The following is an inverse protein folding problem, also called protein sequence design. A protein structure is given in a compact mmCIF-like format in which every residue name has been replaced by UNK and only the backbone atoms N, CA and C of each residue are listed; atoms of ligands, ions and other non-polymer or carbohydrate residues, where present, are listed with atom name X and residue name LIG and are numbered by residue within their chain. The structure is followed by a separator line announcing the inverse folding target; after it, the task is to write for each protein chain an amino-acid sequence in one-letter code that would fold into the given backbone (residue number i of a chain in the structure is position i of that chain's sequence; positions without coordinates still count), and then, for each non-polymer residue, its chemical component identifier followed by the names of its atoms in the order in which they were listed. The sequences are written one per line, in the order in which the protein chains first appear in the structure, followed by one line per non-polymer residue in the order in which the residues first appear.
data_IF_508295275819
#
_entry.id   IF_508295275819
#
_cell.length_a   1.000
_cell.length_b   1.000
_cell.length_c   1.000
_cell.angle_alpha   90.00
_cell.angle_beta   90.00
_cell.angle_gamma   90.00
#
_symmetry.space_group_name_H-M   'P 1'
#
loop_
_entity.id
_entity.type
_entity.pdbx_description
1 polymer ?
#
# COMPACT_ATOMS: atom_id res chain seq x y z
N UNK A 1 7.19 10.64 -5.11
CA UNK A 1 6.22 9.44 -4.65
C UNK A 1 6.71 9.44 -2.80
N UNK A 2 6.08 9.34 -1.61
CA UNK A 2 6.20 8.85 -0.56
C UNK A 2 5.51 7.73 -0.28
N UNK A 3 6.50 7.01 -0.10
CA UNK A 3 5.80 5.75 0.61
C UNK A 3 6.29 5.06 2.05
N UNK A 4 5.52 4.67 2.89
CA UNK A 4 5.52 3.98 4.38
C UNK A 4 5.75 2.86 3.68
N UNK A 5 7.11 1.67 4.26
CA UNK A 5 7.32 0.60 4.13
C UNK A 5 7.28 0.04 5.74
N UNK A 6 6.51 -0.83 6.30
CA UNK A 6 5.94 -1.27 7.41
C UNK A 6 6.46 -2.61 7.26
N UNK A 7 7.38 -2.90 8.12
CA UNK A 7 7.90 -4.61 7.95
C UNK A 7 8.32 -4.72 9.66
N UNK A 8 7.25 -5.66 10.00
CA UNK A 8 8.06 -5.49 11.49
C UNK A 8 8.46 -7.32 11.55
N UNK A 9 9.14 -7.30 12.57
CA UNK A 9 9.94 -8.57 12.80
C UNK A 9 9.13 -9.24 14.21
N UNK A 10 8.53 -10.51 14.49
CA UNK A 10 8.05 -11.42 15.46
C UNK A 10 9.21 -11.61 15.69
N UNK A 11 9.36 -11.89 17.05
CA UNK A 11 10.44 -12.96 17.73
C UNK A 11 9.82 -14.68 17.65
N UNK A 12 10.43 -15.67 17.30
CA UNK A 12 9.74 -17.06 16.87
C UNK A 12 9.41 -17.52 15.45
N UNK A 13 8.92 -15.98 14.56
CA UNK A 13 8.81 -16.22 13.21
C UNK A 13 9.85 -15.92 12.39
N UNK A 14 9.81 -17.05 11.09
CA UNK A 14 10.72 -16.93 10.52
C UNK A 14 11.35 -15.32 9.95
N UNK A 15 12.22 -14.85 9.50
CA UNK A 15 12.82 -13.91 9.41
C UNK A 15 12.52 -13.83 7.54
N UNK A 16 12.04 -12.64 7.09
CA UNK A 16 11.36 -12.69 5.95
C UNK A 16 12.59 -11.24 5.36
N UNK A 17 12.38 -11.33 3.44
CA UNK A 17 13.44 -10.89 3.17
C UNK A 17 13.33 -8.90 3.00
N UNK A 18 12.57 -8.54 3.50
CA UNK A 18 12.13 -7.19 3.92
C UNK A 18 13.22 -6.12 3.56
N UNK A 19 14.09 -6.99 3.87
CA UNK A 19 15.67 -5.83 3.83
C UNK A 19 16.03 -5.64 2.42
N UNK A 20 15.82 -6.82 1.63
CA UNK A 20 16.30 -6.77 -0.03
C UNK A 20 14.95 -6.25 -0.08
N UNK A 21 13.66 -6.41 -0.13
CA UNK A 21 12.56 -5.24 -0.89
C UNK A 21 13.09 -3.68 -0.38
N UNK A 22 13.67 -3.53 1.18
CA UNK A 22 13.94 -2.13 1.43
C UNK A 22 14.95 -1.37 0.53
N UNK A 23 16.01 -2.38 0.14
CA UNK A 23 16.96 -1.88 -1.17
C UNK A 23 16.29 -1.87 -2.07
N UNK A 24 16.11 -2.27 -2.50
CA UNK A 24 14.99 -2.89 -4.07
C UNK A 24 14.72 -1.54 -4.14
N UNK A 25 13.44 -1.02 -3.59
CA UNK A 25 12.43 0.26 -3.25
C UNK A 25 13.18 1.35 -2.97
N UNK A 26 14.18 1.62 -2.37
CA UNK A 26 14.81 2.81 -1.86
C UNK A 26 16.01 3.19 -3.68
N UNK A 27 16.64 2.05 -4.70
CA UNK A 27 16.51 2.29 -5.62
C UNK A 27 15.72 2.84 -6.47
N UNK A 28 14.40 2.42 -6.68
CA UNK A 28 13.61 3.37 -7.20
C UNK A 28 13.50 4.71 -7.69
N UNK A 29 13.37 5.66 -8.46
CA UNK A 29 14.08 6.94 -8.75
C UNK A 29 12.27 7.53 -8.41
N UNK A 30 12.51 9.14 -7.61
CA UNK A 30 11.11 9.57 -7.27
C UNK A 30 10.36 9.29 -6.27
N UNK A 31 11.11 7.61 -5.47
CA UNK A 31 10.69 7.48 -4.23
C UNK A 31 11.61 8.40 -3.04
N UNK A 32 10.29 8.90 -2.54
CA UNK A 32 11.20 8.32 -1.06
C UNK A 32 10.63 8.12 0.05
N UNK A 33 11.03 6.74 0.26
CA UNK A 33 11.17 5.27 1.61
C UNK A 33 11.44 6.09 3.19
N UNK A 34 10.11 5.85 3.94
CA UNK A 34 9.99 5.96 5.03
C UNK A 34 9.93 4.46 5.66
N UNK A 35 10.55 4.32 6.42
CA UNK A 35 10.89 2.83 7.01
C UNK A 35 10.46 3.20 8.42
N UNK A 36 9.43 1.87 9.06
CA UNK A 36 8.49 1.29 10.43
C UNK A 36 9.24 -0.11 10.40
N UNK A 37 10.31 -0.67 10.46
CA UNK A 37 10.70 -1.74 10.46
C UNK A 37 11.73 -2.89 11.80
N UNK A 38 11.68 -4.00 11.36
CA UNK A 38 12.23 -4.58 12.54
C UNK A 38 11.56 -5.00 13.90
N UNK A 39 12.03 -4.79 14.95
CA UNK A 39 11.51 -4.83 16.59
C UNK A 39 11.28 -3.52 16.95
N UNK A 40 11.14 -2.44 16.36
CA UNK A 40 10.55 -1.42 16.40
C UNK A 40 8.78 -1.20 15.99
N UNK A 41 8.47 -1.79 15.06
CA UNK A 41 7.64 -1.73 14.31
C UNK A 41 6.44 -2.20 14.83
N UNK A 42 6.02 -1.68 16.24
CA UNK A 42 4.91 -2.31 17.08
C UNK A 42 3.47 -0.98 16.48
N UNK A 43 2.99 -1.92 17.61
CA UNK A 43 1.52 -1.05 17.12
C UNK A 43 1.62 0.69 17.22
N UNK A 44 1.91 1.20 18.51
CA UNK A 44 2.20 2.84 18.12
C UNK A 44 3.12 3.34 17.35
N UNK A 45 4.17 2.66 17.09
CA UNK A 45 4.86 3.53 15.84
C UNK A 45 4.37 3.32 14.70
N UNK A 46 3.67 2.05 14.41
CA UNK A 46 3.35 1.94 13.43
C UNK A 46 1.64 2.78 12.60
N UNK A 47 1.04 3.11 14.58
CA UNK A 47 -0.15 4.21 14.24
C UNK A 47 0.34 5.60 14.63
N UNK A 48 1.63 5.93 14.77
CA UNK A 48 2.18 7.35 14.54
C UNK A 48 2.19 7.53 13.07
N UNK A 49 3.36 6.56 12.17
CA UNK A 49 2.99 6.89 10.62
C UNK A 49 2.52 6.75 9.83
N UNK A 50 1.03 5.79 10.31
CA UNK A 50 -0.45 6.28 9.55
C UNK A 50 -0.67 6.72 10.13
N UNK A 51 -1.03 8.17 10.78
CA UNK A 51 -1.72 9.04 10.80
C UNK A 51 -0.90 10.03 9.67
N UNK A 52 0.16 10.09 8.81
CA UNK A 52 1.27 10.95 8.19
C UNK A 52 0.19 10.72 6.72
N UNK A 53 0.29 11.51 6.14
CA UNK A 53 0.37 11.79 4.38
C UNK A 53 1.40 10.83 3.63
N UNK A 54 0.67 9.92 3.13
CA UNK A 54 1.43 8.81 2.13
C UNK A 54 0.85 8.54 0.89
N UNK A 55 1.34 8.16 -0.35
CA UNK A 55 1.18 8.02 -1.48
C UNK A 55 0.62 6.52 -1.63
N UNK A 56 1.47 5.79 -1.14
CA UNK A 56 1.51 4.22 -0.84
C UNK A 56 2.34 4.01 0.69
N UNK A 57 1.15 3.08 1.09
CA UNK A 57 1.61 2.05 2.49
C UNK A 57 1.96 0.58 1.84
N UNK A 58 2.86 0.43 2.16
CA UNK A 58 3.08 -1.21 1.94
C UNK A 58 3.64 -2.18 3.48
N UNK A 59 2.72 -2.69 3.33
CA UNK A 59 2.93 -3.98 4.67
C UNK A 59 3.18 -4.95 4.44
N UNK A 60 4.70 -5.05 4.31
CA UNK A 60 5.40 -6.39 4.38
C UNK A 60 6.07 -7.04 5.43
N UNK A 61 5.14 -8.57 5.63
CA UNK A 61 5.08 -8.91 7.49
C UNK A 61 3.96 -10.33 7.20
N UNK A 62 4.41 -10.73 8.21
CA UNK A 62 3.20 -12.39 8.87
C UNK A 62 1.88 -11.45 8.34
N UNK A 63 1.26 -12.47 7.95
CA UNK A 63 -0.43 -12.00 7.79
C UNK A 63 -1.51 -13.97 8.55
N UNK A 64 -2.58 -12.95 8.77
CA UNK A 64 -3.43 -14.58 8.96
C UNK A 64 -5.01 -13.65 8.46
N UNK A 65 -5.75 -14.49 8.05
CA UNK A 65 -7.08 -14.29 8.20
C UNK A 65 -7.70 -13.58 8.89
N UNK A 66 -7.79 -11.57 8.36
CA UNK A 66 -8.51 -10.89 9.41
C UNK A 66 -7.01 -10.25 9.98
N UNK A 67 -6.00 -10.78 10.01
CA UNK A 67 -4.91 -10.10 11.28
C UNK A 67 -3.95 -9.96 10.21
N UNK A 68 -3.44 -8.47 10.72
CA UNK A 68 -1.84 -8.29 10.15
C UNK A 68 -1.13 -8.42 11.75
N UNK A 69 0.79 -8.75 11.28
CA UNK A 69 1.53 -8.85 12.42
C UNK A 69 2.10 -7.47 12.88
N UNK A 70 1.95 -6.83 14.01
CA UNK A 70 3.26 -5.86 14.16
C UNK A 70 4.05 -6.55 15.01
N UNK A 71 5.06 -5.88 15.52
CA UNK A 71 6.49 -6.19 16.66
C UNK A 71 5.72 -6.78 17.90
N UNK A 72 4.63 -6.01 18.42
CA UNK A 72 4.05 -5.90 19.81
C UNK A 72 2.63 -6.95 19.84
N UNK A 73 2.45 -7.91 18.20
CA UNK A 73 0.75 -8.24 18.28
C UNK A 73 -0.19 -8.01 17.18
N UNK A 74 -0.86 -8.86 16.78
CA UNK A 74 -1.69 -8.67 15.96
C UNK A 74 -2.45 -7.60 16.18
N UNK A 75 -2.89 -6.73 14.60
CA UNK A 75 -3.47 -5.71 14.25
C UNK A 75 -4.85 -6.19 13.08
N UNK A 76 -6.07 -5.84 13.32
CA UNK A 76 -6.93 -6.29 12.99
C UNK A 76 -7.03 -4.85 12.07
N UNK A 77 -8.50 -5.18 11.15
CA UNK A 77 -9.09 -4.37 10.06
C UNK A 77 -9.28 -2.88 9.96
N UNK A 78 -10.42 -2.96 11.03
CA UNK A 78 -10.94 -2.10 11.84
C UNK A 78 -9.94 -0.95 12.20
N UNK A 79 -8.76 -1.19 13.17
CA UNK A 79 -8.33 -0.57 13.64
C UNK A 79 -7.07 0.04 12.80
N UNK A 80 -6.60 -0.53 11.58
CA UNK A 80 -6.07 -0.17 10.44
C UNK A 80 -6.57 0.67 10.00
N UNK A 81 -8.17 0.44 9.15
CA UNK A 81 -8.95 1.57 8.50
C UNK A 81 -8.99 2.93 9.16
N UNK A 82 -8.92 3.05 11.08
CA UNK A 82 -9.36 3.87 11.76
C UNK A 82 -7.73 4.93 11.74
N UNK A 83 -6.85 4.15 11.85
CA UNK A 83 -5.29 5.31 11.59
C UNK A 83 -4.90 5.51 10.58
N UNK A 84 -5.68 5.19 9.31
CA UNK A 84 -5.68 5.36 8.12
C UNK A 84 -6.10 6.58 7.78
N UNK A 85 -7.16 7.09 8.19
CA UNK A 85 -8.45 7.82 8.28
C UNK A 85 -7.83 9.05 7.80
N UNK A 86 -6.81 9.73 8.75
CA UNK A 86 -6.14 10.66 8.63
C UNK A 86 -5.26 10.94 7.43
N UNK A 87 -4.48 10.38 7.35
CA UNK A 87 -3.51 9.74 6.46
C UNK A 87 -3.80 9.51 4.98
N UNK A 88 -4.96 9.13 4.73
CA UNK A 88 -5.82 8.79 3.42
C UNK A 88 -4.96 8.28 2.24
N UNK A 89 -4.19 7.30 2.40
CA UNK A 89 -3.10 7.03 1.34
C UNK A 89 -3.82 6.39 0.37
N UNK A 90 -2.90 6.84 -0.70
CA UNK A 90 -3.77 6.69 -2.13
C UNK A 90 -3.98 4.99 -2.60
N UNK A 91 -2.91 4.52 -2.24
CA UNK A 91 -3.07 2.87 -2.36
C UNK A 91 -2.22 2.29 -0.66
N UNK A 92 -2.89 1.04 -0.70
CA UNK A 92 -2.24 0.22 0.45
C UNK A 92 -2.00 -1.12 0.09
N UNK A 93 -0.94 -1.58 -0.17
CA UNK A 93 -0.53 -2.96 -0.47
C UNK A 93 -0.37 -3.73 0.55
N UNK A 94 -0.92 -5.24 0.90
CA UNK A 94 -0.85 -5.86 1.92
C UNK A 94 0.05 -7.32 1.28
N UNK A 95 1.38 -6.94 1.76
CA UNK A 95 2.21 -8.28 1.42
C UNK A 95 2.15 -9.07 2.36
N UNK A 96 1.22 -9.35 2.72
CA UNK A 96 1.09 -10.25 3.84
C UNK A 96 0.15 -11.39 3.18
N UNK A 97 0.66 -12.85 3.95
CA UNK A 97 -0.28 -14.13 4.02
C UNK A 97 -1.75 -13.92 4.42
N UNK A 98 -2.57 -14.32 3.30
CA UNK A 98 -3.61 -14.08 3.81
C UNK A 98 -4.98 -12.86 4.25
N UNK A 99 -4.42 -11.98 3.55
CA UNK A 99 -4.80 -10.25 3.93
C UNK A 99 -5.96 -10.35 3.38
N UNK A 100 -6.24 -11.10 2.22
CA UNK A 100 -7.18 -11.02 1.52
C UNK A 100 -8.48 -11.92 2.31
N UNK A 101 -8.22 -12.89 2.49
CA UNK A 101 -8.67 -13.99 3.40
C UNK A 101 -9.79 -13.34 4.72
N UNK A 102 -11.14 -13.65 4.10
CA UNK A 102 -11.66 -13.97 5.42
C UNK A 102 -11.93 -14.22 6.75
N UNK A 103 -11.73 -13.63 8.01
CA UNK A 103 -12.19 -14.72 9.27
C UNK A 103 -13.09 -14.84 9.68
N UNK A 104 -13.64 -15.07 10.20
CA UNK A 104 -15.04 -15.61 11.15
C UNK A 104 -15.76 -13.89 11.32
N UNK A 105 -15.36 -13.10 11.08
CA UNK A 105 -15.95 -12.14 11.35
C UNK A 105 -16.84 -11.38 9.49
N UNK A 106 -16.08 -12.23 8.92
CA UNK A 106 -16.48 -12.48 6.87
C UNK A 106 -15.59 -11.17 6.45
N UNK A 107 -15.16 -10.64 6.84
CA UNK A 107 -14.07 -9.26 6.06
C UNK A 107 -13.09 -10.08 6.38
N UNK A 108 -12.48 -9.68 4.68
CA UNK A 108 -10.68 -9.46 5.33
C UNK A 108 -10.60 -8.25 5.60
N UNK A 109 -9.02 -7.80 5.59
CA UNK A 109 -8.61 -6.59 6.15
C UNK A 109 -8.81 -5.76 4.82
N UNK A 110 -8.68 -6.46 3.37
CA UNK A 110 -8.17 -5.43 2.05
C UNK A 110 -9.81 -5.13 1.67
N UNK A 111 -11.04 -5.86 2.14
CA UNK A 111 -12.30 -5.57 1.92
C UNK A 111 -12.57 -4.55 2.95
N UNK A 112 -11.76 -4.73 4.09
CA UNK A 112 -12.64 -3.40 5.48
C UNK A 112 -11.86 -1.93 4.88
N UNK A 113 -10.72 -2.20 4.47
CA UNK A 113 -9.92 -0.84 3.73
C UNK A 113 -10.56 -0.69 2.61
N UNK A 114 -11.33 -1.51 1.69
CA UNK A 114 -11.81 -0.80 0.32
C UNK A 114 -13.30 -0.67 0.75
N UNK A 115 -13.66 -0.49 1.89
CA UNK A 115 -15.06 -0.04 2.22
C UNK A 115 -15.13 1.06 3.22
N UNK A 116 -14.00 1.44 3.54
CA UNK A 116 -13.21 2.93 4.16
C UNK A 116 -12.71 3.48 3.60
N UNK A 117 -13.28 3.59 1.88
CA UNK A 117 -11.96 3.99 0.59
C UNK A 117 -11.20 4.27 0.65
N UNK A 118 -10.13 3.32 0.79
CA UNK A 118 -9.17 2.86 0.86
C UNK A 118 -8.56 2.24 -0.31
N UNK A 119 -7.86 2.17 -1.52
CA UNK A 119 -7.68 1.29 -2.34
C UNK A 119 -6.85 0.42 -2.12
N UNK A 120 -6.89 -0.78 -1.61
CA UNK A 120 -6.22 -1.91 -1.00
C UNK A 120 -5.74 -3.24 -2.31
N UNK A 121 -4.55 -3.60 -1.95
CA UNK A 121 -3.71 -4.89 -3.21
C UNK A 121 -3.68 -5.53 -1.52
N UNK A 122 -4.24 -6.96 -1.47
CA UNK A 122 -4.29 -8.00 -0.58
C UNK A 122 -3.49 -9.28 -1.73
N UNK A 123 -3.37 -10.21 -0.51
CA UNK A 123 -2.89 -11.77 -0.87
C UNK A 123 -4.05 -13.06 -0.52
N UNK A 124 -4.54 -14.00 -1.21
CA UNK A 124 -5.75 -14.86 -0.97
C UNK A 124 -4.69 -16.04 -0.47
N UNK A 125 -3.30 -16.12 -0.23
CA UNK A 125 -2.76 -17.43 0.14
C UNK A 125 -1.90 -16.92 0.52
N UNK A 126 -0.99 -18.23 1.18
CA UNK A 126 0.43 -18.01 1.31
C UNK A 126 1.37 -17.82 0.42
N UNK A 127 1.75 -16.50 0.41
CA UNK A 127 2.83 -16.08 -0.76
C UNK A 127 4.08 -16.55 -0.38
N UNK A 128 5.25 -17.00 -1.56
CA UNK A 128 6.06 -16.95 -1.06
C UNK A 128 7.25 -15.38 -0.98
N UNK A 129 7.87 -15.52 0.09
CA UNK A 129 8.44 -14.15 0.31
C UNK A 129 9.10 -13.18 -0.53
N UNK A 130 10.14 -13.76 -1.59
CA UNK A 130 10.03 -13.77 -3.19
C UNK A 130 9.74 -13.22 -4.26
N UNK A 131 8.27 -13.66 -4.26
CA UNK A 131 7.53 -13.45 -4.86
C UNK A 131 7.00 -11.98 -4.61
N UNK A 132 6.75 -12.14 -3.17
CA UNK A 132 6.15 -10.92 -2.93
C UNK A 132 6.72 -9.25 -2.79
N UNK A 133 8.51 -9.84 -2.76
CA UNK A 133 9.12 -8.74 -3.23
C UNK A 133 9.13 -8.55 -4.48
N UNK A 134 9.31 -9.02 -5.24
CA UNK A 134 8.93 -8.74 -6.92
C UNK A 134 7.32 -8.27 -7.51
N UNK A 135 6.72 -8.38 -6.43
CA UNK A 135 5.00 -8.00 -6.58
C UNK A 135 5.12 -6.49 -6.59
N UNK A 136 6.00 -6.15 -5.21
CA UNK A 136 5.96 -4.79 -4.09
C UNK A 136 6.76 -3.72 -5.27
N UNK A 137 8.08 -4.42 -5.60
CA UNK A 137 9.24 -3.43 -6.15
C UNK A 137 8.68 -3.04 -7.79
N UNK A 138 7.79 -4.29 -8.58
CA UNK A 138 7.67 -3.92 -9.51
C UNK A 138 5.90 -2.68 -10.00
N UNK A 139 5.35 -2.93 -9.02
CA UNK A 139 4.22 -2.28 -8.34
C UNK A 139 4.61 -0.90 -7.98
N UNK A 140 5.55 -0.70 -7.39
CA UNK A 140 6.41 0.47 -6.81
C UNK A 140 6.33 1.34 -8.13
N UNK A 141 7.46 0.57 -8.77
CA UNK A 141 7.68 1.43 -9.92
C UNK A 141 7.21 1.66 -10.91
N UNK A 142 6.26 0.92 -11.32
CA UNK A 142 5.20 1.17 -12.17
C UNK A 142 4.84 2.33 -11.83
N UNK A 143 3.94 2.56 -10.46
CA UNK A 143 3.61 3.81 -9.33
C UNK A 143 4.42 5.21 -10.01
N UNK A 144 5.35 5.06 -9.51
CA UNK A 144 6.75 5.85 -9.75
C UNK A 144 6.55 6.59 -11.18
N UNK A 145 6.88 5.92 -11.62
CA UNK A 145 7.08 6.15 -13.39
C UNK A 145 5.28 6.78 -13.85
N UNK A 146 4.21 7.08 -13.01
CA UNK A 146 2.96 7.67 -13.32
C UNK A 146 1.77 6.89 -13.94
N UNK A 147 1.82 5.62 -13.90
CA UNK A 147 1.17 4.33 -13.76
C UNK A 147 -0.02 4.76 -12.91
N UNK A 148 -1.46 4.31 -13.66
CA UNK A 148 -2.25 4.18 -12.54
C UNK A 148 -2.36 2.63 -11.42
N UNK A 149 -2.97 2.93 -10.46
CA UNK A 149 -2.76 1.72 -9.49
C UNK A 149 -3.31 0.23 -10.26
N UNK A 150 -4.43 0.71 -11.17
CA UNK A 150 -5.05 -0.97 -11.89
C UNK A 150 -3.76 -1.33 -12.43
N UNK A 151 -2.68 -0.19 -13.50
CA UNK A 151 -2.08 -0.68 -14.19
C UNK A 151 -0.51 -1.47 -13.76
N UNK A 152 -0.54 -0.55 -12.25
CA UNK A 152 0.78 -1.21 -11.42
C UNK A 152 0.54 -2.80 -11.27
N UNK A 153 -0.82 -2.75 -10.79
CA UNK A 153 -0.64 -4.34 -10.28
C UNK A 153 -0.78 -5.19 -11.17
N UNK A 154 -1.52 -4.86 -12.62
CA UNK A 154 -1.29 -5.82 -13.45
C UNK A 154 0.23 -6.07 -14.15
N UNK A 155 0.85 -4.96 -14.29
CA UNK A 155 2.43 -5.17 -14.14
C UNK A 155 3.10 -6.35 -13.09
N UNK A 156 3.00 -5.89 -12.11
CA UNK A 156 3.42 -6.69 -11.12
C UNK A 156 2.95 -8.04 -11.06
N UNK A 157 1.26 -8.58 -11.14
CA UNK A 157 1.19 -9.68 -11.13
C UNK A 157 1.60 -10.84 -12.39
N UNK A 158 2.14 -9.43 -13.99
CA UNK A 158 2.90 -10.30 -15.01
C UNK A 158 3.90 -10.86 -14.91
N UNK A 159 5.05 -10.23 -14.17
CA UNK A 159 6.45 -10.26 -13.42
C UNK A 159 6.50 -11.35 -12.66
N UNK A 160 5.45 -11.09 -11.07
CA UNK A 160 5.09 -12.75 -10.75
C UNK A 160 4.64 -13.92 -11.38
N UNK A 161 3.96 -13.66 -12.42
CA UNK A 161 3.61 -14.99 -13.48
C UNK A 161 4.93 -15.52 -13.97
N UNK A 162 5.70 -14.54 -14.37
CA UNK A 162 6.90 -15.02 -15.13
C UNK A 162 7.68 -15.53 -14.63
N UNK A 163 7.74 -14.82 -13.19
CA UNK A 163 9.18 -15.39 -12.17
C UNK A 163 8.81 -16.51 -11.10
N UNK A 164 7.63 -16.51 -10.93
CA UNK A 164 6.88 -17.47 -9.88
C UNK A 164 5.45 -18.15 -10.29
N UNK A 165 5.36 -18.87 -11.48
CA UNK A 165 4.36 -19.37 -12.06
C UNK A 165 3.11 -19.74 -10.91
N UNK A 166 3.63 -20.61 -10.06
CA UNK A 166 2.87 -20.99 -8.70
C UNK A 166 2.52 -20.12 -8.18
N UNK A 167 2.55 -18.43 -7.73
CA UNK A 167 2.26 -17.51 -7.37
C UNK A 167 1.29 -16.53 -8.27
N UNK A 168 0.90 -16.40 -9.18
CA UNK A 168 0.45 -16.07 -10.45
C UNK A 168 -1.03 -15.98 -9.87
N UNK A 169 -1.75 -14.81 -9.35
CA UNK A 169 -2.99 -14.88 -9.09
C UNK A 169 -3.13 -14.88 -7.66
N UNK A 170 -1.97 -14.63 -6.83
CA UNK A 170 -2.07 -14.88 -5.63
C UNK A 170 -2.51 -13.10 -5.43
N UNK A 171 -1.77 -12.21 -5.75
CA UNK A 171 -2.39 -10.80 -5.16
C UNK A 171 -3.78 -10.34 -5.82
N UNK A 172 -4.63 -9.71 -5.63
CA UNK A 172 -5.42 -8.78 -5.82
C UNK A 172 -6.10 -7.25 -5.42
N UNK A 173 -6.62 -6.70 -6.29
CA UNK A 173 -6.91 -5.21 -6.27
C UNK A 173 -8.35 -4.73 -5.79
N UNK A 174 -8.72 -4.26 -4.82
CA UNK A 174 -9.95 -4.27 -4.54
C UNK A 174 -9.91 -2.35 -4.67
N UNK A 175 -10.83 -1.59 -5.34
CA UNK A 175 -10.44 -0.25 -5.27
C UNK A 175 -11.11 0.58 -4.11
N UNK A 176 -11.15 1.35 -3.30
CA UNK A 176 -11.38 1.69 -2.71
C UNK A 176 -13.07 2.53 -2.50
N UNK A 177 -13.89 1.58 -2.07
CA UNK A 177 -15.39 2.24 -2.33
C UNK A 177 -15.94 3.84 -2.20
N UNK A 178 -15.86 4.78 -2.65
CA UNK A 178 -16.20 6.21 -2.86
C UNK A 178 -17.31 6.11 -2.86
N UNK A 179 -18.08 6.68 -1.42
CA UNK A 179 -19.18 7.27 -1.57
C UNK A 179 -19.51 8.20 -2.35
N UNK A 180 -20.54 8.84 -3.07
CA UNK A 180 -19.90 9.41 -4.35
C UNK A 180 -19.92 11.25 -4.28
N UNK A 181 -19.69 11.51 -2.63
CA UNK A 181 -19.14 12.83 -2.50
C UNK A 181 -17.63 12.71 -2.85
N UNK A 182 -16.91 11.65 -2.15
CA UNK A 182 -15.49 11.77 -2.10
C UNK A 182 -15.09 11.43 -3.35
N UNK A 183 -15.35 11.05 -4.60
CA UNK A 183 -15.06 11.19 -5.82
C UNK A 183 -15.31 12.49 -6.40
N UNK A 184 -16.33 13.19 -6.33
CA UNK A 184 -16.24 14.88 -6.99
C UNK A 184 -15.38 15.77 -5.96
N UNK A 185 -15.20 15.59 -4.87
CA UNK A 185 -14.49 16.24 -3.77
C UNK A 185 -12.63 16.17 -4.30
N UNK A 186 -12.49 15.07 -4.69
CA UNK A 186 -11.15 14.45 -5.62
C UNK A 186 -10.74 14.65 -6.91
N UNK A 187 -11.83 15.09 -7.72
CA UNK A 187 -11.94 15.37 -9.19
C UNK A 187 -11.93 16.60 -8.61
N UNK A 188 -12.86 17.56 -8.30
CA UNK A 188 -12.97 19.10 -7.69
C UNK A 188 -11.34 19.43 -7.30
N UNK A 189 -10.57 19.13 -6.18
CA UNK A 189 -9.36 19.27 -6.27
C UNK A 189 -8.19 19.08 -6.91
N UNK A 190 -8.40 18.23 -7.96
CA UNK A 190 -7.81 18.16 -9.27
C UNK A 190 -7.86 18.69 -10.39
N UNK A 191 -9.23 19.50 -10.26
CA UNK A 191 -9.31 20.72 -11.53
C UNK A 191 -9.31 21.88 -10.79
N UNK A 192 -8.61 22.17 -9.42
CA UNK A 192 -8.17 23.44 -8.77
C UNK A 192 -6.58 23.30 -8.91
N UNK A 193 -6.24 22.51 -8.78
CA UNK A 193 -4.82 22.64 -8.91
C UNK A 193 -4.19 22.54 -10.25
N UNK A 194 -5.06 22.19 -11.34
CA UNK A 194 -4.66 22.51 -13.01
C UNK A 194 -5.08 24.02 -13.28
N UNK A 195 -6.55 24.26 -12.56
CA UNK A 195 -6.72 25.84 -13.05
C UNK A 195 -5.86 26.80 -12.15
N UNK A 196 -4.92 26.43 -10.75
CA UNK A 196 -3.89 27.56 -10.07
C UNK A 196 -2.51 27.17 -11.36
N UNK A 197 -2.30 25.90 -11.77
CA UNK A 197 -0.88 25.85 -12.77
C UNK A 197 -0.96 26.49 -13.94
N UNK A 198 -2.53 26.57 -14.45
CA UNK A 198 -2.91 27.00 -16.14
C UNK A 198 -2.30 28.82 -15.65
N UNK A 199 -2.95 29.05 -14.45
CA UNK A 199 -3.41 30.51 -13.99
C UNK A 199 -1.72 31.08 -13.77
N UNK A 200 -0.54 30.18 -12.86
CA UNK A 200 0.42 30.81 -13.07
C UNK A 200 1.42 30.63 -13.99
N UNK A 201 1.13 29.52 -15.27
CA UNK A 201 1.40 29.97 -16.35
C UNK A 201 0.90 31.07 -16.90
N UNK A 202 -0.06 31.31 -17.13
CA UNK A 202 -0.63 32.89 -17.79
C UNK A 202 0.09 34.19 -17.19
N UNK A 203 0.12 34.09 -16.36
CA UNK A 203 0.42 34.95 -15.25
C UNK A 203 2.00 35.46 -15.65
N UNK A 204 2.92 34.24 -15.66
CA UNK A 204 4.49 34.26 -16.44
C UNK A 204 4.63 34.80 -18.04
N UNK A 205 3.34 34.71 -18.57
CA UNK A 205 3.12 34.93 -20.05
C UNK A 205 2.49 36.33 -20.07
N UNK A 206 1.63 36.89 -19.60
CA UNK A 206 1.23 38.02 -19.34
C UNK A 206 2.02 38.80 -18.54
N UNK A 207 3.50 38.68 -18.38
CA UNK A 207 4.83 39.83 -17.52
C UNK A 207 3.64 40.18 -15.92
N UNK A 208 2.70 39.42 -15.25
CA UNK A 208 2.52 39.99 -13.51
C UNK A 208 2.90 39.10 -12.94
#
# INVERSE_FOLDING_TARGET
MRVLLIAPELAGLPKLGWVDELVAVAELEGVELVVCGGARATRAAVACRLGEAWDVVLWSGHGAPGRLMAADGPVGADWLACMMRQGAPGVVVLSACFSGVRDESLHSIAETLSQSSITCVGMWAGVEDRAAVVYDVEFLRAVAAGGTVAMAHRVAVAQVALEYPAMAGAAFLLPGLVNGYGKIERRLGGIERRLEMVEGKLDGLLGR
#
